data_IF_367553308981
#
_entry.id   IF_367553308981
#
_cell.length_a   1.000
_cell.length_b   1.000
_cell.length_c   1.000
_cell.angle_alpha   90.00
_cell.angle_beta   90.00
_cell.angle_gamma   90.00
#
_symmetry.space_group_name_H-M   'P 1'
#
loop_
_entity.id
_entity.type
_entity.pdbx_description
1 polymer ?
#
# COMPACT_ATOMS: atom_id res chain seq x y z
N UNK A 1 -69.34 -11.08 -46.91
CA UNK A 1 -67.82 -10.33 -46.28
C UNK A 1 -68.09 -8.43 -44.91
N UNK A 2 -67.73 -9.27 -43.96
CA UNK A 2 -67.92 -7.72 -43.03
C UNK A 2 -66.77 -8.12 -41.80
N UNK A 3 -65.70 -7.40 -42.00
CA UNK A 3 -64.56 -7.66 -41.08
C UNK A 3 -64.76 -6.64 -39.57
N UNK A 4 -65.20 -7.36 -38.54
CA UNK A 4 -65.05 -6.60 -37.34
C UNK A 4 -63.85 -6.71 -36.60
N UNK A 5 -63.16 -5.73 -36.66
CA UNK A 5 -61.76 -5.43 -36.26
C UNK A 5 -62.00 -5.42 -34.61
N UNK A 6 -61.13 -6.12 -34.15
CA UNK A 6 -60.77 -5.50 -32.64
C UNK A 6 -59.88 -4.98 -32.56
N UNK A 7 -59.47 -3.63 -31.69
CA UNK A 7 -58.21 -2.83 -31.45
C UNK A 7 -58.20 -3.31 -29.73
N UNK A 8 -56.96 -4.20 -29.74
CA UNK A 8 -56.44 -4.46 -28.70
C UNK A 8 -55.81 -3.02 -27.73
N UNK A 9 -56.63 -2.48 -27.01
CA UNK A 9 -56.40 -1.24 -26.13
C UNK A 9 -55.21 -1.71 -24.94
N UNK A 10 -53.77 -2.16 -25.23
CA UNK A 10 -52.84 -1.79 -24.05
C UNK A 10 -52.80 -0.66 -23.63
N UNK A 11 -53.22 -0.81 -22.34
CA UNK A 11 -52.87 0.49 -21.47
C UNK A 11 -51.30 0.73 -20.98
N UNK A 12 -50.56 2.05 -22.08
CA UNK A 12 -49.52 2.53 -21.94
C UNK A 12 -49.12 3.08 -20.36
N UNK A 13 -48.61 2.68 -19.61
CA UNK A 13 -48.04 3.33 -18.44
C UNK A 13 -47.81 4.53 -18.55
N UNK A 14 -48.50 5.35 -17.81
CA UNK A 14 -48.36 7.11 -17.96
C UNK A 14 -46.56 7.80 -17.55
N UNK A 15 -46.49 8.08 -18.44
CA UNK A 15 -44.87 8.75 -18.43
C UNK A 15 -44.45 9.11 -17.35
N UNK A 16 -45.22 9.82 -16.49
CA UNK A 16 -45.13 10.34 -14.74
C UNK A 16 -44.37 9.00 -13.96
N UNK A 17 -44.93 7.87 -14.01
CA UNK A 17 -44.23 6.61 -13.18
C UNK A 17 -42.90 6.20 -13.94
N UNK A 18 -42.78 5.99 -15.40
CA UNK A 18 -41.37 5.70 -16.09
C UNK A 18 -40.36 6.63 -15.14
N UNK A 19 -40.82 7.86 -15.14
CA UNK A 19 -39.90 9.25 -14.65
C UNK A 19 -39.80 8.95 -13.23
N UNK A 20 -39.89 8.53 -12.11
CA UNK A 20 -39.97 8.20 -10.89
C UNK A 20 -39.05 7.07 -10.57
N UNK A 21 -39.48 6.26 -11.10
CA UNK A 21 -38.60 4.64 -11.64
C UNK A 21 -37.08 5.26 -12.09
N UNK A 22 -37.23 6.48 -13.49
CA UNK A 22 -35.55 6.40 -13.78
C UNK A 22 -34.83 7.33 -12.77
N UNK A 23 -35.50 8.00 -11.90
CA UNK A 23 -34.82 8.68 -10.90
C UNK A 23 -34.27 8.14 -9.85
N UNK A 24 -35.56 7.02 -9.25
CA UNK A 24 -34.64 6.19 -8.06
C UNK A 24 -33.85 5.65 -8.40
N UNK A 25 -33.85 5.13 -9.81
CA UNK A 25 -33.03 3.59 -10.15
C UNK A 25 -31.72 5.06 -10.09
N UNK A 26 -31.20 6.19 -10.43
CA UNK A 26 -30.32 6.83 -11.03
C UNK A 26 -30.10 7.02 -9.39
N UNK A 27 -30.46 7.61 -8.72
CA UNK A 27 -30.11 7.41 -6.77
C UNK A 27 -29.44 6.61 -6.32
N UNK A 28 -29.71 5.02 -7.11
CA UNK A 28 -29.32 4.31 -6.18
C UNK A 28 -28.28 3.95 -7.02
N UNK A 29 -27.94 3.89 -8.57
CA UNK A 29 -26.58 3.68 -8.58
C UNK A 29 -25.61 4.74 -8.58
N UNK A 30 -25.85 5.97 -7.93
CA UNK A 30 -24.96 7.06 -7.65
C UNK A 30 -24.67 6.64 -6.37
N UNK A 31 -25.70 6.01 -5.45
CA UNK A 31 -24.98 5.35 -4.34
C UNK A 31 -24.18 4.07 -4.52
N UNK A 32 -24.04 3.50 -5.19
CA UNK A 32 -23.34 2.24 -5.37
C UNK A 32 -22.04 2.48 -6.03
N UNK A 33 -22.13 3.26 -6.74
CA UNK A 33 -20.72 4.36 -7.39
C UNK A 33 -20.01 4.69 -5.96
N UNK A 34 -20.50 5.44 -5.13
CA UNK A 34 -19.96 6.05 -3.85
C UNK A 34 -19.61 4.89 -3.01
N UNK A 35 -20.16 4.35 -3.15
CA UNK A 35 -19.83 2.98 -1.60
C UNK A 35 -18.64 2.08 -2.67
N UNK A 36 -18.70 2.10 -3.52
CA UNK A 36 -17.52 0.87 -4.20
C UNK A 36 -16.21 1.94 -4.36
N UNK A 37 -16.34 3.82 -4.45
CA UNK A 37 -15.05 4.78 -3.91
C UNK A 37 -14.59 4.85 -3.26
N UNK A 38 -15.89 4.40 -2.01
CA UNK A 38 -15.31 4.74 -1.28
C UNK A 38 -14.35 3.44 -0.11
N UNK A 39 -15.19 1.87 -0.33
CA UNK A 39 -14.77 0.91 -0.96
C UNK A 39 -12.73 0.59 -1.28
N UNK A 40 -13.23 1.10 -2.53
CA UNK A 40 -11.66 1.37 -3.13
C UNK A 40 -10.66 2.52 -2.47
N UNK A 41 -11.16 3.44 -1.98
CA UNK A 41 -10.03 4.35 -1.16
C UNK A 41 -9.88 3.94 0.19
N UNK A 42 -10.40 3.03 0.98
CA UNK A 42 -10.20 2.44 2.30
C UNK A 42 -9.45 0.97 1.84
N UNK A 43 -9.34 0.53 0.81
CA UNK A 43 -8.40 -0.38 -0.02
C UNK A 43 -7.58 -0.42 0.48
N UNK A 44 -7.09 1.44 -0.97
CA UNK A 44 -5.85 1.29 -1.19
C UNK A 44 -5.04 2.05 0.24
N UNK A 45 -6.06 2.85 0.95
CA UNK A 45 -5.21 3.36 2.57
C UNK A 45 -4.54 1.92 3.09
N UNK A 46 -5.30 1.01 3.32
CA UNK A 46 -4.88 -0.25 3.93
C UNK A 46 -3.86 -1.26 3.67
N UNK A 47 -3.61 -0.89 2.25
CA UNK A 47 -2.24 -1.68 1.72
C UNK A 47 -1.44 -0.76 1.61
N UNK A 48 -1.55 0.23 1.22
CA UNK A 48 -0.22 1.40 1.26
C UNK A 48 0.13 2.01 2.95
N UNK A 49 -0.20 0.93 4.19
CA UNK A 49 0.44 1.13 5.28
C UNK A 49 1.73 1.16 5.55
N UNK A 50 2.61 2.38 5.75
CA UNK A 50 3.96 3.19 6.20
C UNK A 50 3.69 3.31 7.70
N UNK A 51 4.26 2.60 8.61
CA UNK A 51 4.34 3.38 9.95
C UNK A 51 4.53 5.02 9.57
N UNK A 52 4.27 5.98 10.32
CA UNK A 52 4.57 7.42 10.83
C UNK A 52 5.62 7.60 11.39
N UNK A 53 6.25 6.71 11.92
CA UNK A 53 7.42 6.77 13.01
C UNK A 53 8.66 5.80 12.48
N UNK A 54 8.29 5.56 11.06
CA UNK A 54 9.39 4.93 10.37
C UNK A 54 10.65 5.85 10.04
N UNK A 55 11.78 4.93 10.73
CA UNK A 55 13.11 5.13 10.97
C UNK A 55 13.82 5.08 10.20
N UNK A 56 14.38 6.14 8.83
CA UNK A 56 15.25 5.99 7.70
C UNK A 56 16.43 6.36 8.12
N UNK A 57 17.04 6.43 9.44
CA UNK A 57 18.19 6.68 9.76
C UNK A 57 19.39 5.53 9.24
N UNK A 58 20.73 6.12 8.76
CA UNK A 58 21.31 5.20 8.68
C UNK A 58 22.37 5.07 9.77
N UNK A 59 21.89 6.09 11.04
CA UNK A 59 23.45 5.87 12.00
C UNK A 59 22.23 6.36 13.29
N UNK A 60 22.52 4.91 14.35
CA UNK A 60 21.53 5.17 15.47
C UNK A 60 22.97 4.34 16.25
N UNK A 61 22.29 4.81 17.65
CA UNK A 61 22.66 4.13 19.08
C UNK A 61 22.21 3.07 18.99
N UNK A 62 22.52 1.75 19.54
CA UNK A 62 22.30 0.61 20.06
C UNK A 62 21.59 0.85 20.74
N UNK A 63 20.30 0.03 21.25
CA UNK A 63 19.01 -0.34 22.24
C UNK A 63 19.64 0.29 23.72
N UNK A 64 21.14 -0.47 24.11
CA UNK A 64 21.55 0.59 25.66
C UNK A 64 22.16 1.50 25.72
N UNK A 65 22.46 2.28 23.99
CA UNK A 65 23.26 3.16 24.23
C UNK A 65 25.20 3.14 24.15
N UNK A 66 25.11 2.09 24.14
CA UNK A 66 26.64 0.84 24.39
C UNK A 66 27.53 1.88 23.26
N UNK A 67 27.11 1.43 22.05
CA UNK A 67 27.60 2.08 20.40
C UNK A 67 26.61 2.79 19.68
N UNK A 68 27.63 3.01 19.03
CA UNK A 68 26.88 4.16 17.58
C UNK A 68 27.47 3.34 16.58
N UNK A 69 26.26 3.13 15.63
CA UNK A 69 26.34 2.27 14.52
C UNK A 69 26.18 3.05 13.56
N UNK A 70 26.97 3.10 12.26
CA UNK A 70 26.06 3.27 10.60
C UNK A 70 26.84 2.87 9.91
N UNK A 71 26.08 3.07 8.26
CA UNK A 71 26.44 2.41 6.98
C UNK A 71 26.16 2.90 6.74
N UNK A 72 26.91 3.01 5.46
CA UNK A 72 26.57 3.49 4.20
C UNK A 72 26.80 2.41 2.62
N UNK A 73 26.61 2.54 1.52
CA UNK A 73 26.78 1.57 0.45
C UNK A 73 28.12 2.02 -0.24
N UNK A 74 28.51 0.59 -0.75
CA UNK A 74 29.79 0.74 -1.47
C UNK A 74 29.65 1.96 -2.46
N UNK A 75 28.83 1.70 -3.37
CA UNK A 75 28.64 2.59 -4.49
C UNK A 75 26.95 3.37 -4.61
N UNK A 76 26.86 4.40 -4.95
CA UNK A 76 25.65 4.86 -5.19
C UNK A 76 25.47 4.84 -6.95
N UNK A 77 24.51 5.26 -7.81
CA UNK A 77 22.76 5.26 -6.45
C UNK A 77 22.71 3.16 -6.35
N UNK A 78 21.92 3.34 -5.71
CA UNK A 78 21.51 1.99 -5.09
C UNK A 78 20.52 1.23 -6.48
N UNK A 79 21.07 0.71 -7.13
CA UNK A 79 20.56 -0.12 -8.49
C UNK A 79 19.36 -1.13 -8.00
N UNK A 80 18.27 -1.56 -8.58
CA UNK A 80 17.03 -2.61 -8.40
C UNK A 80 17.99 -4.07 -8.68
N UNK A 81 17.41 -4.79 -8.09
CA UNK A 81 18.02 -6.45 -8.70
C UNK A 81 19.35 -6.49 -8.98
N UNK A 82 19.93 -5.67 -8.03
CA UNK A 82 21.68 -6.08 -8.02
C UNK A 82 21.71 -6.46 -6.66
N UNK A 83 22.96 -7.24 -6.47
CA UNK A 83 23.63 -7.81 -5.37
C UNK A 83 24.50 -5.96 -5.06
N UNK A 84 24.38 -5.67 -3.63
CA UNK A 84 25.30 -4.52 -2.83
C UNK A 84 26.21 -4.65 -2.17
N UNK A 85 27.44 -4.21 -1.70
CA UNK A 85 28.10 -3.99 -1.14
C UNK A 85 27.91 -2.94 -0.14
N UNK A 86 28.12 -2.97 1.14
CA UNK A 86 27.97 -2.15 2.42
C UNK A 86 29.00 -1.91 3.66
N UNK A 87 29.10 -0.50 3.87
CA UNK A 87 30.42 -0.65 4.83
C UNK A 87 29.76 -0.37 6.12
N UNK A 88 30.08 -1.07 7.04
CA UNK A 88 29.24 -0.66 8.35
C UNK A 88 30.43 -0.05 9.21
N UNK A 89 30.08 0.85 9.63
CA UNK A 89 31.15 1.65 11.14
C UNK A 89 30.09 1.50 12.31
N UNK A 90 31.26 0.81 13.07
CA UNK A 90 30.70 0.58 14.59
C UNK A 90 31.70 1.21 15.69
N UNK A 91 31.52 2.01 16.27
CA UNK A 91 31.71 2.57 17.78
C UNK A 91 31.42 2.80 18.90
N UNK A 92 32.16 2.81 19.77
CA UNK A 92 31.50 2.96 20.95
C UNK A 92 30.66 4.54 21.14
N UNK A 93 29.95 4.51 22.37
CA UNK A 93 28.83 5.52 22.35
C UNK A 93 29.82 6.98 22.16
N UNK A 94 30.87 6.93 22.83
CA UNK A 94 31.95 7.69 22.94
C UNK A 94 33.21 8.18 21.93
N UNK A 95 33.11 7.35 20.66
CA UNK A 95 33.90 7.44 19.83
C UNK A 95 34.94 6.49 19.63
N UNK A 96 35.28 5.79 20.29
CA UNK A 96 36.36 4.60 20.38
C UNK A 96 35.76 3.52 19.23
N UNK A 97 36.80 2.93 18.43
CA UNK A 97 37.01 1.93 17.84
C UNK A 97 36.55 0.93 18.24
N UNK A 98 35.34 -0.11 17.89
CA UNK A 98 35.24 -1.55 18.83
C UNK A 98 36.02 -2.64 17.80
N UNK A 99 37.01 -3.55 18.42
CA UNK A 99 37.34 -4.25 18.29
C UNK A 99 37.60 -5.66 18.39
N UNK A 100 37.39 -6.81 17.71
CA UNK A 100 36.91 -7.89 18.00
C UNK A 100 35.13 -8.50 17.62
N UNK A 101 34.59 -7.56 17.43
CA UNK A 101 33.28 -7.87 17.15
C UNK A 101 33.07 -8.49 16.20
N UNK A 102 31.71 -9.51 16.80
CA UNK A 102 30.76 -10.50 15.73
C UNK A 102 30.22 -9.96 15.76
N UNK A 103 29.74 -9.36 14.25
CA UNK A 103 28.56 -9.07 13.24
C UNK A 103 27.80 -10.10 12.84
N UNK A 104 26.26 -9.52 12.93
CA UNK A 104 25.27 -10.77 12.50
C UNK A 104 24.45 -9.68 11.79
N UNK A 105 24.61 -9.46 10.91
CA UNK A 105 23.32 -8.72 10.17
C UNK A 105 22.20 -9.81 9.41
N UNK A 106 20.58 -9.04 9.97
CA UNK A 106 19.27 -9.38 9.52
C UNK A 106 18.69 -8.62 8.50
N UNK A 107 17.46 -8.45 8.36
CA UNK A 107 17.16 -8.05 7.26
C UNK A 107 15.61 -8.45 6.89
N UNK A 108 14.67 -7.20 6.78
CA UNK A 108 13.74 -7.51 6.95
C UNK A 108 12.65 -6.96 5.50
N UNK A 109 11.53 -7.06 5.25
CA UNK A 109 10.79 -6.50 4.00
C UNK A 109 9.24 -6.45 4.42
N UNK A 110 8.59 -5.72 5.80
CA UNK A 110 7.71 -5.53 6.40
C UNK A 110 6.25 -5.70 5.41
N UNK A 111 6.49 -5.01 4.42
CA UNK A 111 5.43 -5.10 3.54
C UNK A 111 5.49 -5.95 2.46
N UNK A 112 5.90 -7.02 2.88
CA UNK A 112 6.49 -8.46 1.41
C UNK A 112 6.26 -9.65 2.79
N UNK A 113 6.01 -9.34 3.58
CA UNK A 113 5.75 -10.83 3.92
C UNK A 113 7.03 -11.99 4.44
N UNK A 114 8.35 -11.69 3.96
CA UNK A 114 9.19 -12.26 3.85
C UNK A 114 10.32 -11.36 4.00
N UNK A 115 12.13 -11.93 4.06
CA UNK A 115 13.35 -11.47 4.22
C UNK A 115 13.81 -11.19 2.92
N UNK A 116 15.11 -10.84 3.05
CA UNK A 116 15.77 -10.69 1.29
C UNK A 116 16.11 -12.22 0.99
N UNK A 117 16.45 -12.02 -0.29
CA UNK A 117 16.37 -13.19 -1.04
C UNK A 117 18.11 -14.06 -1.09
N UNK A 118 18.66 -13.19 -0.29
CA UNK A 118 19.85 -13.84 0.16
C UNK A 118 20.06 -13.39 1.62
N UNK A 119 20.99 -14.16 2.18
CA UNK A 119 21.69 -13.76 3.26
C UNK A 119 22.99 -12.50 3.48
N UNK A 120 23.04 -11.82 3.86
CA UNK A 120 24.25 -11.16 3.92
C UNK A 120 25.64 -11.55 4.43
N UNK A 121 26.99 -11.25 4.01
CA UNK A 121 27.77 -11.89 4.47
C UNK A 121 29.04 -10.95 4.81
#
# INVERSE_FOLDING_TARGET
MNRIGIVAGGVQPAAGVRRIWLKRAGIAAGAIVLALVALALGMVAWMSYVPADLDLSTTRLSAQGAYRVSYEPRRGPIAVNQIHAWTLHVETADGRAVEGATIAVDCDMPQHGHGLPTEPK
#
